data_IF_896448000961
#
_entry.id   IF_896448000961
#
_cell.length_a   1.000
_cell.length_b   1.000
_cell.length_c   1.000
_cell.angle_alpha   90.00
_cell.angle_beta   90.00
_cell.angle_gamma   90.00
#
_symmetry.space_group_name_H-M   'P 1'
#
loop_
_entity.id
_entity.type
_entity.pdbx_description
1 polymer ?
#
# COMPACT_ATOMS: atom_id res chain seq x y z
N UNK A 1 12.95 -2.89 8.45
CA UNK A 1 11.66 -3.97 7.73
C UNK A 1 10.22 -3.48 8.88
N UNK A 2 9.27 -3.10 7.88
CA UNK A 2 8.02 -3.19 8.81
C UNK A 2 7.27 -4.81 8.51
N UNK A 3 6.71 -4.49 9.32
CA UNK A 3 6.15 -5.91 9.73
C UNK A 3 4.62 -5.60 9.97
N UNK A 4 3.37 -6.39 9.30
CA UNK A 4 1.93 -6.35 9.10
C UNK A 4 1.18 -7.99 9.67
N UNK A 5 0.45 -7.11 11.00
CA UNK A 5 -0.92 -7.98 11.32
C UNK A 5 -1.98 -7.86 10.49
N UNK A 6 -2.76 -8.42 9.62
CA UNK A 6 -4.19 -8.64 8.91
C UNK A 6 -5.07 -9.57 9.44
N UNK A 7 -6.19 -8.49 9.72
CA UNK A 7 -7.54 -9.45 10.39
C UNK A 7 -8.63 -9.06 9.05
N UNK A 8 -9.20 -10.63 8.68
CA UNK A 8 -10.27 -10.23 8.26
C UNK A 8 -11.95 -10.51 9.16
N UNK A 9 -12.58 -9.34 8.77
CA UNK A 9 -14.10 -9.75 9.37
C UNK A 9 -14.74 -10.60 8.75
N UNK A 10 -15.28 -11.43 9.52
CA UNK A 10 -15.77 -12.72 8.44
C UNK A 10 -17.63 -11.91 8.06
N UNK A 11 -18.23 -11.39 8.69
CA UNK A 11 -19.21 -10.35 8.51
C UNK A 11 -19.31 -9.80 6.86
N UNK A 12 -18.09 -8.83 7.14
CA UNK A 12 -18.38 -8.03 6.18
C UNK A 12 -17.02 -8.38 5.00
N UNK A 13 -15.98 -9.09 5.00
CA UNK A 13 -15.17 -9.48 4.35
C UNK A 13 -14.19 -8.64 4.16
N UNK A 14 -14.05 -7.21 5.02
CA UNK A 14 -13.31 -6.59 4.90
C UNK A 14 -11.92 -6.80 6.00
N UNK A 15 -10.70 -6.14 5.45
CA UNK A 15 -9.33 -6.53 5.63
C UNK A 15 -9.12 -5.44 6.66
N UNK A 16 -8.53 -5.43 7.73
CA UNK A 16 -7.54 -4.41 8.53
C UNK A 16 -6.33 -5.31 8.63
N UNK A 17 -5.43 -4.06 8.72
CA UNK A 17 -3.52 -3.86 8.74
C UNK A 17 -3.56 -3.46 10.18
N UNK A 18 -2.34 -3.69 10.64
CA UNK A 18 -1.76 -3.21 11.76
C UNK A 18 -0.22 -3.24 11.04
N UNK A 19 0.51 -2.34 10.83
CA UNK A 19 1.66 -1.98 11.21
C UNK A 19 2.71 -1.74 12.06
N UNK A 20 4.21 -2.40 12.04
CA UNK A 20 4.91 -1.98 13.40
C UNK A 20 6.38 -1.60 12.65
N UNK A 21 7.07 -0.63 12.96
CA UNK A 21 6.22 0.81 13.55
C UNK A 21 5.13 1.08 13.43
N UNK A 22 4.30 1.68 13.62
CA UNK A 22 3.40 2.25 13.50
C UNK A 22 3.09 3.45 12.17
N UNK A 23 2.08 3.10 11.52
CA UNK A 23 2.50 3.75 9.63
C UNK A 23 0.87 4.01 9.78
N UNK A 24 -0.28 4.82 10.52
CA UNK A 24 -1.49 5.09 10.06
C UNK A 24 -1.84 5.29 8.35
N UNK A 25 -1.16 5.58 7.74
CA UNK A 25 -1.66 6.31 6.45
C UNK A 25 -1.15 5.26 5.42
N UNK A 26 -0.11 4.21 5.70
CA UNK A 26 -0.35 2.81 5.29
C UNK A 26 -0.73 2.51 5.47
N UNK A 27 -1.79 1.70 6.64
CA UNK A 27 -2.74 0.71 7.12
C UNK A 27 -3.81 1.50 6.21
N UNK A 28 -4.27 2.57 5.86
CA UNK A 28 -5.50 3.12 5.51
C UNK A 28 -5.29 3.44 3.90
N UNK A 29 -3.95 3.27 3.60
CA UNK A 29 -4.15 2.78 2.18
C UNK A 29 -4.29 1.45 1.66
N UNK A 30 -3.77 0.61 2.81
CA UNK A 30 -3.99 -0.98 2.23
C UNK A 30 -5.61 -1.11 2.00
N UNK A 31 -6.29 -0.45 3.12
CA UNK A 31 -7.67 -0.90 3.83
C UNK A 31 -8.38 -0.48 2.39
N UNK A 32 -8.00 0.99 2.01
CA UNK A 32 -9.22 1.89 0.96
C UNK A 32 -8.65 1.48 -0.53
N UNK A 33 -7.56 1.59 -0.58
CA UNK A 33 -7.06 1.64 -2.29
C UNK A 33 -6.49 0.10 -2.34
N UNK A 34 -6.23 -0.69 -1.90
CA UNK A 34 -5.63 -1.89 -2.28
C UNK A 34 -7.10 -3.02 -1.81
N UNK A 35 -7.63 -3.05 -1.02
CA UNK A 35 -9.00 -3.23 -0.28
C UNK A 35 -9.81 -4.28 -1.12
N UNK A 36 -9.16 -5.88 -1.42
CA UNK A 36 -9.63 -6.42 -2.58
C UNK A 36 -9.16 -6.42 -3.72
N UNK A 37 -8.53 -5.47 -4.06
CA UNK A 37 -7.77 -5.48 -5.63
C UNK A 37 -6.23 -5.91 -5.88
N UNK A 38 -6.17 -7.27 -6.58
CA UNK A 38 -4.99 -7.71 -6.64
C UNK A 38 -4.69 -7.28 -8.05
N UNK A 39 -5.32 -6.57 -8.36
CA UNK A 39 -5.15 -6.09 -9.99
C UNK A 39 -3.90 -4.84 -9.93
N UNK A 40 -4.24 -4.20 -8.95
CA UNK A 40 -3.83 -3.12 -8.91
C UNK A 40 -2.05 -3.33 -7.97
N UNK A 41 -2.28 -4.25 -7.33
CA UNK A 41 -0.80 -4.83 -6.61
C UNK A 41 0.15 -5.37 -7.96
N UNK A 42 -0.34 -6.07 -8.37
CA UNK A 42 -0.19 -6.38 -9.96
C UNK A 42 0.46 -5.67 -10.71
N UNK A 43 0.27 -4.80 -10.76
CA UNK A 43 -0.02 -3.72 -12.00
C UNK A 43 1.16 -2.65 -10.90
N UNK A 44 1.38 -2.51 -9.62
CA UNK A 44 2.60 -2.34 -8.84
C UNK A 44 3.75 -2.74 -9.34
N UNK A 45 4.08 -4.03 -8.89
CA UNK A 45 5.02 -4.88 -9.16
C UNK A 45 6.03 -4.86 -11.00
N UNK A 46 4.89 -4.99 -11.52
CA UNK A 46 4.82 -4.82 -13.04
C UNK A 46 5.37 -3.28 -13.33
N UNK A 47 5.05 -2.54 -12.91
CA UNK A 47 5.34 -1.07 -13.20
C UNK A 47 7.02 -1.09 -12.99
N UNK A 48 7.24 -1.52 -11.82
CA UNK A 48 8.09 -1.05 -10.74
C UNK A 48 9.15 -1.99 -11.31
N UNK A 49 9.06 -2.93 -12.22
CA UNK A 49 10.17 -4.05 -12.67
C UNK A 49 10.18 -3.71 -14.25
N UNK A 50 9.61 -2.88 -14.13
CA UNK A 50 9.81 -2.29 -16.24
C UNK A 50 10.12 -0.38 -15.72
N UNK A 51 10.24 -0.11 -14.41
CA UNK A 51 10.43 1.27 -14.30
C UNK A 51 12.26 1.21 -14.75
N UNK A 52 12.23 2.55 -15.52
CA UNK A 52 14.13 2.47 -15.92
C UNK A 52 14.57 3.86 -14.86
N UNK A 53 14.53 2.97 -13.96
CA UNK A 53 15.16 4.00 -12.78
C UNK A 53 14.14 5.13 -12.37
N UNK A 54 12.97 5.40 -13.17
CA UNK A 54 12.35 6.89 -12.90
C UNK A 54 11.05 6.68 -12.39
N UNK A 55 10.55 8.11 -11.28
CA UNK A 55 9.35 7.90 -10.62
C UNK A 55 8.30 7.88 -11.54
N UNK A 56 7.13 7.16 -10.49
CA UNK A 56 6.08 7.49 -11.09
C UNK A 56 4.86 7.81 -9.88
N UNK A 57 3.66 7.94 -10.40
CA UNK A 57 3.10 8.11 -9.25
C UNK A 57 1.48 7.55 -9.54
N UNK A 58 1.15 7.21 -8.87
CA UNK A 58 -0.82 6.63 -9.20
C UNK A 58 -1.46 7.42 -7.91
N UNK A 59 -2.33 7.75 -8.69
CA UNK A 59 -3.83 8.31 -7.56
C UNK A 59 -4.82 7.49 -7.63
N UNK A 60 -4.81 7.09 -6.30
CA UNK A 60 -6.46 6.10 -5.93
C UNK A 60 -7.54 7.08 -5.30
N UNK A 61 -8.49 6.58 -4.58
CA UNK A 61 -9.73 7.21 -4.41
C UNK A 61 -9.26 8.48 -3.22
N UNK A 62 -8.53 7.61 -2.03
CA UNK A 62 -8.49 9.10 -0.83
C UNK A 62 -6.23 8.99 -0.94
N UNK A 63 -6.07 8.43 -1.74
CA UNK A 63 -4.73 8.38 -1.74
C UNK A 63 -3.61 8.58 -2.86
N UNK A 64 -2.78 9.29 -3.15
CA UNK A 64 -1.71 9.18 -3.92
C UNK A 64 -0.10 8.65 -3.50
N UNK A 65 -0.12 7.33 -4.62
CA UNK A 65 1.29 6.83 -4.22
C UNK A 65 2.43 7.31 -5.14
N UNK A 66 3.35 8.09 -5.12
CA UNK A 66 4.89 8.11 -5.67
C UNK A 66 5.58 7.03 -5.29
N UNK A 67 6.20 6.32 -6.28
CA UNK A 67 6.90 5.34 -6.44
C UNK A 67 8.49 5.97 -6.92
N UNK A 68 9.87 6.35 -6.62
CA UNK A 68 10.99 6.59 -6.95
C UNK A 68 11.56 5.06 -6.82
N UNK A 69 12.81 4.70 -7.37
CA UNK A 69 13.59 3.75 -7.36
C UNK A 69 14.09 2.96 -5.92
N UNK A 70 14.33 3.88 -4.79
CA UNK A 70 14.15 3.92 -4.03
C UNK A 70 13.15 3.72 -2.49
N UNK A 71 12.22 4.76 -2.82
CA UNK A 71 11.50 5.21 -1.53
C UNK A 71 9.61 5.40 -2.02
N UNK A 72 9.04 4.96 -1.16
CA UNK A 72 7.41 5.51 -1.34
C UNK A 72 7.30 7.08 -1.11
N UNK A 73 6.37 7.35 -1.39
CA UNK A 73 5.52 8.53 -0.45
C UNK A 73 3.97 8.15 -0.91
N UNK A 74 3.05 8.30 0.38
CA UNK A 74 1.39 8.24 0.45
C UNK A 74 1.07 9.55 0.66
N UNK A 75 0.34 10.41 0.72
CA UNK A 75 -0.20 11.43 0.41
C UNK A 75 -1.81 11.19 0.43
N UNK A 76 -2.85 12.06 1.61
CA UNK A 76 -4.19 12.16 1.23
C UNK A 76 -4.23 13.18 0.06
N UNK A 77 -5.09 13.12 -0.52
CA UNK A 77 -5.83 13.70 -2.06
C UNK A 77 -6.71 14.43 -1.62
N UNK A 78 -7.25 14.84 -0.17
CA UNK A 78 -8.49 15.43 0.12
C UNK A 78 -7.23 16.72 0.89
N UNK A 79 -7.90 17.56 1.36
CA UNK A 79 -7.26 18.80 2.86
C UNK A 79 -7.63 18.00 3.86
N UNK A 80 -6.28 17.28 4.58
CA UNK A 80 -6.12 16.77 5.71
C UNK A 80 -5.24 17.13 6.00
N UNK A 81 -5.36 17.66 7.19
CA UNK A 81 -3.57 18.51 7.92
C UNK A 81 -2.97 17.17 8.11
N UNK A 82 -3.16 15.74 7.74
CA UNK A 82 -2.69 14.66 7.98
C UNK A 82 -1.19 15.01 6.97
N UNK A 83 0.21 14.72 7.73
CA UNK A 83 1.34 14.42 6.86
C UNK A 83 1.66 13.30 6.49
N UNK A 84 1.99 13.43 4.67
CA UNK A 84 2.54 12.80 4.20
C UNK A 84 3.36 11.59 4.95
N UNK A 85 3.69 10.00 4.32
CA UNK A 85 4.11 9.39 4.91
C UNK A 85 5.20 8.80 3.63
N UNK A 86 6.50 8.79 4.02
CA UNK A 86 7.19 8.60 3.26
C UNK A 86 8.03 6.65 3.93
N UNK A 87 8.72 6.13 3.23
CA UNK A 87 9.71 4.83 3.40
C UNK A 87 10.47 4.48 2.65
N UNK A 88 11.00 2.85 2.56
CA UNK A 88 11.50 2.15 1.77
C UNK A 88 10.78 1.64 0.57
N UNK A 89 11.05 1.83 -0.13
CA UNK A 89 10.24 1.32 -1.58
C UNK A 89 10.18 -0.63 -1.44
N UNK A 90 11.08 -1.04 -1.02
CA UNK A 90 11.22 -2.40 -0.56
C UNK A 90 10.28 -3.00 0.48
N UNK A 91 10.09 -2.07 2.10
CA UNK A 91 9.32 -2.31 2.52
C UNK A 91 7.74 -2.21 2.45
N UNK A 92 7.16 -1.30 1.32
CA UNK A 92 5.79 -1.51 0.78
C UNK A 92 5.58 -2.71 -0.18
N UNK A 93 6.87 -2.97 -1.22
CA UNK A 93 6.77 -4.20 -1.30
C UNK A 93 6.22 -5.61 -0.93
N UNK A 94 7.05 -5.34 0.15
CA UNK A 94 7.17 -6.85 1.19
C UNK A 94 5.44 -6.71 1.72
N UNK A 95 4.62 -5.35 1.95
CA UNK A 95 3.72 -5.27 2.57
C UNK A 95 2.38 -5.54 1.80
N UNK A 96 3.15 -5.50 0.85
CA UNK A 96 1.93 -5.46 -1.04
C UNK A 96 1.93 -7.22 -0.89
N UNK A 97 3.14 -7.80 -1.01
CA UNK A 97 2.99 -9.19 -1.21
C UNK A 97 2.62 -10.32 0.01
N UNK A 98 2.29 -9.69 1.05
CA UNK A 98 1.78 -10.30 1.92
C UNK A 98 0.55 -10.01 2.16
N UNK A 99 0.23 -9.03 1.89
CA UNK A 99 -1.66 -8.28 1.60
C UNK A 99 -2.25 -9.44 0.68
N UNK A 100 -1.53 -9.55 -0.50
CA UNK A 100 -1.59 -10.40 -1.92
C UNK A 100 -2.13 -12.04 -1.63
N UNK A 101 -0.76 -12.25 -0.92
CA UNK A 101 -1.03 -13.74 -0.21
C UNK A 101 -2.04 -14.21 0.90
N UNK A 102 -2.86 -13.01 1.62
CA UNK A 102 -3.42 -12.84 2.03
C UNK A 102 -4.96 -12.82 1.34
N UNK A 103 -4.95 -12.28 0.38
CA UNK A 103 -6.27 -11.85 0.03
C UNK A 103 -6.96 -13.33 -1.24
N UNK A 104 -5.36 -13.92 -1.36
CA UNK A 104 -5.28 -15.32 -2.32
C UNK A 104 -5.52 -16.57 -1.50
N UNK A 105 -5.81 -16.41 0.18
CA UNK A 105 -5.91 -17.61 0.83
C UNK A 105 -7.80 -17.62 1.37
N UNK A 106 -8.23 -16.45 1.39
CA UNK A 106 -9.72 -16.80 0.81
C UNK A 106 -10.09 -17.72 0.15
#
# INVERSE_FOLDING_TARGET
MLEILMKRDEKTGLISAKISPENKLLEEFLETEIQGDIALIDYLFDRTANALGGSFEITGNAFSLTLTPDKYLIEPLFDDDRTPQEGAREDLFYLLDRWRAFLSRA
#
